data_IF_456600571930
#
_entry.id   IF_456600571930
#
_cell.length_a   1.000
_cell.length_b   1.000
_cell.length_c   1.000
_cell.angle_alpha   90.00
_cell.angle_beta   90.00
_cell.angle_gamma   90.00
#
_symmetry.space_group_name_H-M   'P 1'
#
loop_
_entity.id
_entity.type
_entity.pdbx_description
1 polymer ?
#
# COMPACT_ATOMS: atom_id res chain seq x y z
N UNK A 1 3.81 1.77 -14.78
CA UNK A 1 2.96 0.82 -13.91
C UNK A 1 3.80 -0.06 -12.73
N UNK A 2 2.98 0.30 -11.60
CA UNK A 2 3.36 -0.84 -10.83
C UNK A 2 2.68 -2.08 -10.40
N UNK A 3 3.01 -2.97 -9.74
CA UNK A 3 2.47 -4.03 -9.15
C UNK A 3 3.29 -4.51 -7.93
N UNK A 4 2.57 -4.26 -6.77
CA UNK A 4 2.63 -4.85 -5.48
C UNK A 4 2.03 -6.32 -4.75
N UNK A 5 2.84 -6.58 -4.36
CA UNK A 5 2.13 -8.37 -4.21
C UNK A 5 2.67 -8.59 -2.53
N UNK A 6 1.52 -9.00 -1.27
CA UNK A 6 2.04 -9.31 -0.13
C UNK A 6 2.99 -11.05 -0.10
N UNK A 7 3.43 -11.20 1.19
CA UNK A 7 3.68 -12.49 0.81
C UNK A 7 3.17 -13.43 1.50
N UNK A 8 2.80 -14.67 0.06
CA UNK A 8 1.72 -15.56 0.12
C UNK A 8 1.33 -15.06 -1.24
N UNK A 9 1.92 -14.67 -2.20
CA UNK A 9 0.95 -14.27 -3.67
C UNK A 9 -0.26 -13.45 -3.80
N UNK A 10 -0.80 -12.81 -2.69
CA UNK A 10 -1.81 -12.16 -2.93
C UNK A 10 -1.44 -10.01 -3.58
N UNK A 11 -2.37 -9.93 -4.13
CA UNK A 11 -1.76 -8.35 -5.21
C UNK A 11 -2.52 -7.71 -3.72
N UNK A 12 -1.58 -6.55 -3.82
CA UNK A 12 -2.26 -5.28 -2.53
C UNK A 12 -1.94 -4.09 -3.47
N UNK A 13 -1.90 -3.71 -4.51
CA UNK A 13 -1.70 -2.77 -5.38
C UNK A 13 -1.09 -3.08 -6.74
N UNK A 14 -1.94 -2.79 -7.80
CA UNK A 14 -1.68 -2.36 -8.80
C UNK A 14 -2.43 -0.91 -9.66
N UNK A 15 -1.15 -0.32 -10.19
CA UNK A 15 -1.45 0.91 -10.31
C UNK A 15 -0.49 1.82 -11.11
N UNK A 16 -0.86 2.89 -11.64
CA UNK A 16 0.20 3.87 -12.16
C UNK A 16 0.54 4.55 -10.72
N UNK A 17 2.20 4.82 -10.60
CA UNK A 17 2.72 5.45 -9.80
C UNK A 17 2.36 7.11 -9.27
N UNK A 18 1.97 7.64 -10.64
CA UNK A 18 1.51 8.58 -10.37
C UNK A 18 3.21 9.73 -10.43
N UNK A 19 3.27 11.02 -10.31
CA UNK A 19 4.15 11.83 -10.41
C UNK A 19 5.04 11.83 -8.69
N UNK A 20 6.28 11.63 -8.51
CA UNK A 20 6.91 11.14 -7.18
C UNK A 20 5.99 10.12 -6.80
N UNK A 21 5.35 9.10 -7.04
CA UNK A 21 4.91 8.16 -6.67
C UNK A 21 3.51 8.46 -5.62
N UNK A 22 2.80 9.66 -6.28
CA UNK A 22 1.36 10.20 -5.63
C UNK A 22 0.32 9.22 -5.27
N UNK A 23 0.34 8.78 -6.42
CA UNK A 23 -1.03 7.67 -5.89
C UNK A 23 -1.15 6.22 -5.46
N UNK A 24 0.28 6.05 -5.06
CA UNK A 24 0.61 5.08 -4.57
C UNK A 24 0.58 5.29 -2.97
N UNK A 25 0.82 6.31 -2.42
CA UNK A 25 1.00 7.14 -1.72
C UNK A 25 -0.32 7.68 -0.86
N UNK A 26 -1.18 8.24 -1.77
CA UNK A 26 -2.50 8.21 -1.59
C UNK A 26 -3.58 7.08 -1.15
N UNK A 27 -3.19 5.75 -1.71
CA UNK A 27 -3.56 4.95 -1.97
C UNK A 27 -3.33 4.24 -0.56
N UNK A 28 -2.26 4.07 0.26
CA UNK A 28 -2.19 3.30 1.50
C UNK A 28 -2.41 4.25 2.23
N UNK A 29 -2.31 6.00 2.19
CA UNK A 29 -3.05 7.04 3.38
C UNK A 29 -3.83 6.59 3.69
N UNK A 30 -4.96 6.32 2.31
CA UNK A 30 -6.71 6.21 2.84
C UNK A 30 -7.17 5.07 3.70
N UNK A 31 -5.82 4.19 4.15
CA UNK A 31 -6.22 2.97 4.95
C UNK A 31 -6.18 3.72 6.40
N UNK A 32 -6.90 3.35 7.38
CA UNK A 32 -7.03 3.88 8.49
C UNK A 32 -5.51 2.97 9.08
N UNK A 33 -5.07 3.91 10.00
CA UNK A 33 -4.07 3.43 11.07
C UNK A 33 -2.08 3.31 9.87
N UNK A 34 -2.59 3.38 8.83
CA UNK A 34 -1.27 3.34 8.36
C UNK A 34 -0.68 4.97 8.36
N UNK A 35 0.96 4.85 8.82
CA UNK A 35 1.28 6.42 8.94
C UNK A 35 1.69 7.26 8.11
N UNK A 36 1.63 8.33 7.61
CA UNK A 36 1.65 8.95 6.59
C UNK A 36 3.28 9.11 6.12
N UNK A 37 3.46 9.06 4.76
CA UNK A 37 5.08 9.49 4.45
C UNK A 37 5.75 10.61 5.33
N UNK A 38 6.62 10.78 5.24
CA UNK A 38 7.45 11.53 5.61
C UNK A 38 8.01 12.59 4.71
N UNK A 39 8.43 13.98 4.52
CA UNK A 39 8.97 14.89 3.64
C UNK A 39 10.31 13.94 3.37
N UNK A 40 11.14 14.41 2.06
CA UNK A 40 12.21 13.52 1.07
C UNK A 40 12.27 12.05 1.51
N UNK A 41 10.98 10.91 2.04
CA UNK A 41 11.46 9.36 1.92
C UNK A 41 10.78 9.20 0.86
N UNK A 42 12.05 7.80 0.79
CA UNK A 42 11.73 6.61 -0.66
C UNK A 42 10.07 6.39 -0.43
N UNK A 43 9.55 6.62 -1.15
CA UNK A 43 7.76 6.10 -0.94
C UNK A 43 8.07 4.55 -1.78
N UNK A 44 9.00 4.09 -1.74
CA UNK A 44 9.23 2.02 -2.03
C UNK A 44 9.52 1.80 -0.79
N UNK A 45 10.63 2.47 0.05
CA UNK A 45 10.56 1.62 1.38
C UNK A 45 9.92 2.14 2.22
N UNK A 46 9.14 3.26 2.52
CA UNK A 46 8.11 3.28 3.53
C UNK A 46 6.90 2.52 3.04
N UNK A 47 6.22 2.29 1.59
CA UNK A 47 5.75 0.98 1.15
C UNK A 47 5.69 -0.31 1.98
N UNK A 48 7.26 -0.92 1.50
CA UNK A 48 7.05 -1.81 1.99
C UNK A 48 7.36 -1.85 3.73
N UNK A 49 7.25 -1.48 4.62
CA UNK A 49 7.22 -0.85 5.69
C UNK A 49 5.28 -0.61 6.08
N UNK A 50 4.89 -0.16 5.82
CA UNK A 50 3.88 -0.17 6.12
C UNK A 50 2.75 -0.99 5.39
N UNK A 51 3.31 -2.08 4.37
CA UNK A 51 2.57 -3.13 4.18
C UNK A 51 3.09 -4.72 4.15
N UNK A 52 3.81 -4.30 5.57
CA UNK A 52 4.43 -5.65 6.28
C UNK A 52 3.68 -6.11 7.03
N UNK A 53 3.78 -7.55 7.14
CA UNK A 53 2.65 -8.11 7.92
C UNK A 53 2.73 -8.06 9.80
N UNK A 54 3.98 -7.64 9.81
CA UNK A 54 3.57 -6.98 11.36
C UNK A 54 2.49 -5.86 11.60
N UNK A 55 2.68 -4.70 10.42
CA UNK A 55 1.66 -3.59 10.79
C UNK A 55 0.28 -4.12 10.22
N UNK A 56 0.17 -4.94 9.38
CA UNK A 56 -1.24 -5.80 9.17
C UNK A 56 -1.38 -6.61 10.18
N UNK A 57 -1.18 -7.41 11.07
CA UNK A 57 -1.42 -7.62 12.23
C UNK A 57 -1.89 -6.47 13.21
N UNK A 58 -1.16 -5.47 13.75
CA UNK A 58 -1.09 -4.59 14.56
C UNK A 58 -2.51 -3.39 14.11
N UNK A 59 -2.54 -3.13 12.71
CA UNK A 59 -3.58 -2.80 12.45
C UNK A 59 -4.91 -3.49 12.38
N UNK A 60 -4.98 -4.74 12.29
CA UNK A 60 -6.32 -5.79 11.92
C UNK A 60 -6.87 -6.06 10.71
N UNK A 61 -6.02 -5.51 9.71
CA UNK A 61 -6.62 -5.61 8.45
C UNK A 61 -5.32 -6.59 7.43
N UNK A 62 -5.99 -6.97 6.39
CA UNK A 62 -6.00 -7.53 5.18
C UNK A 62 -5.74 -6.27 4.24
N UNK A 63 -4.54 -6.33 3.57
CA UNK A 63 -4.07 -5.12 2.38
C UNK A 63 -4.68 -6.34 1.33
N UNK A 64 -4.50 -7.13 1.00
CA UNK A 64 -4.99 -7.80 0.54
C UNK A 64 -6.74 -7.90 0.12
N UNK A 65 -7.64 -7.92 1.15
CA UNK A 65 -8.89 -7.88 0.61
C UNK A 65 -9.24 -6.24 0.62
N UNK A 66 -8.78 -5.80 1.60
CA UNK A 66 -8.80 -4.20 0.89
C UNK A 66 -8.79 -3.87 -0.31
N UNK A 67 -7.51 -4.09 -1.47
CA UNK A 67 -7.17 -4.30 -2.80
C UNK A 67 -8.25 -4.82 -3.26
N UNK A 68 -8.50 -6.19 -2.98
CA UNK A 68 -9.73 -6.77 -3.69
C UNK A 68 -11.16 -6.04 -3.62
N UNK A 69 -11.00 -5.14 -2.58
CA UNK A 69 -12.53 -4.93 -2.79
C UNK A 69 -12.41 -2.95 -3.17
N UNK A 70 -11.28 -2.60 -3.05
CA UNK A 70 -10.93 -1.14 -4.07
C UNK A 70 -11.36 -1.22 -5.38
N UNK A 71 -11.60 0.39 -6.16
CA UNK A 71 -11.77 0.22 -7.36
C UNK A 71 -10.61 0.15 -8.42
N UNK A 72 -9.40 -0.42 -7.60
CA UNK A 72 -8.27 -0.17 -8.66
C UNK A 72 -8.09 -1.70 -8.93
N UNK A 73 -8.81 -2.74 -8.41
CA UNK A 73 -8.58 -4.22 -8.71
C UNK A 73 -9.61 -4.73 -9.83
N UNK A 74 -10.36 -3.89 -10.46
CA UNK A 74 -11.19 -3.47 -11.88
C UNK A 74 -10.38 -4.44 -13.00
#
# INVERSE_FOLDING_TARGET
QLILMKTGGRLIYSGQLGQRSSALIEYFEKIPGVPKIKDNYNPATWMLEVTSKSVEAELGVDFGQIYEGSTLYK
#
